data_IF_481608837932
#
_entry.id   IF_481608837932
#
_cell.length_a   1.000
_cell.length_b   1.000
_cell.length_c   1.000
_cell.angle_alpha   90.00
_cell.angle_beta   90.00
_cell.angle_gamma   90.00
#
_symmetry.space_group_name_H-M   'P 1'
#
loop_
_entity.id
_entity.type
_entity.pdbx_description
1 polymer ?
#
# COMPACT_ATOMS: atom_id res chain seq x y z
N UNK A 1 21.39 -20.62 -8.38
CA UNK A 1 21.36 -20.52 -7.27
C UNK A 1 19.55 -19.87 -7.92
N UNK A 2 18.70 -20.83 -6.94
CA UNK A 2 17.63 -20.26 -7.26
C UNK A 2 16.79 -19.03 -6.89
N UNK A 3 16.61 -17.93 -7.22
CA UNK A 3 16.14 -17.05 -6.23
C UNK A 3 15.16 -17.47 -5.85
N UNK A 4 14.35 -17.05 -4.85
CA UNK A 4 13.02 -16.92 -4.42
C UNK A 4 12.47 -15.79 -4.30
N UNK A 5 12.17 -15.37 -6.03
CA UNK A 5 11.27 -14.60 -6.33
C UNK A 5 9.81 -15.66 -7.28
N UNK A 6 8.62 -14.82 -6.53
CA UNK A 6 7.27 -15.37 -6.75
C UNK A 6 6.70 -16.37 -5.84
N UNK A 7 6.70 -16.61 -4.65
CA UNK A 7 5.56 -17.15 -3.67
C UNK A 7 4.38 -16.42 -3.67
N UNK A 8 4.28 -15.39 -4.32
CA UNK A 8 2.67 -14.81 -4.09
C UNK A 8 2.19 -15.20 -5.48
N UNK A 9 1.21 -16.38 -5.22
CA UNK A 9 -0.22 -17.10 -5.91
C UNK A 9 -1.12 -15.86 -6.49
N UNK A 10 -1.34 -16.09 -7.39
CA UNK A 10 -2.98 -15.73 -8.25
C UNK A 10 -4.11 -15.79 -7.56
N UNK A 11 -4.67 -15.15 -6.85
CA UNK A 11 -5.98 -15.53 -6.08
C UNK A 11 -6.77 -16.48 -7.32
N UNK A 12 -7.69 -17.20 -6.74
CA UNK A 12 -8.65 -18.48 -6.85
C UNK A 12 -9.22 -17.82 -7.73
N UNK A 13 -10.00 -18.02 -9.02
CA UNK A 13 -11.07 -17.46 -9.49
C UNK A 13 -12.21 -17.43 -8.59
N UNK A 14 -12.98 -17.96 -7.53
CA UNK A 14 -13.85 -17.79 -6.29
C UNK A 14 -13.14 -17.56 -5.02
N UNK A 15 -12.83 -16.23 -5.52
CA UNK A 15 -11.90 -15.96 -3.83
C UNK A 15 -13.14 -15.37 -2.71
N UNK A 16 -13.85 -16.18 -2.00
CA UNK A 16 -14.63 -15.96 -0.90
C UNK A 16 -13.91 -15.55 0.37
N UNK A 17 -14.54 -14.17 0.87
CA UNK A 17 -13.56 -14.02 2.04
C UNK A 17 -14.37 -13.96 2.74
N UNK A 18 -13.99 -14.70 3.94
CA UNK A 18 -14.88 -14.84 5.02
C UNK A 18 -14.68 -14.07 6.12
N UNK A 19 -15.66 -13.55 7.16
CA UNK A 19 -15.26 -12.65 8.72
C UNK A 19 -14.63 -13.04 9.51
N UNK A 20 -14.38 -15.25 9.63
CA UNK A 20 -13.45 -15.33 10.46
C UNK A 20 -12.18 -15.43 9.91
N UNK A 21 -11.83 -15.13 8.68
CA UNK A 21 -10.51 -14.98 7.61
C UNK A 21 -9.11 -13.91 8.12
N UNK A 22 -8.02 -14.14 8.13
CA UNK A 22 -6.85 -13.09 8.33
C UNK A 22 -6.83 -12.97 6.68
N UNK A 23 -7.47 -11.20 6.30
CA UNK A 23 -6.58 -10.88 5.02
C UNK A 23 -5.25 -10.10 4.60
N UNK A 24 -4.76 -10.64 4.30
CA UNK A 24 -2.96 -10.15 3.81
C UNK A 24 -3.35 -9.78 2.63
N UNK A 25 -3.05 -8.25 2.25
CA UNK A 25 -2.54 -7.41 1.49
C UNK A 25 -1.09 -7.16 1.41
N UNK A 26 -0.86 -7.11 0.08
CA UNK A 26 0.70 -7.04 -0.13
C UNK A 26 0.58 -5.21 -1.74
N UNK A 27 1.16 -4.82 -1.33
CA UNK A 27 1.16 -3.58 -1.91
C UNK A 27 2.47 -2.79 -2.97
N UNK A 28 2.69 -2.06 -3.66
CA UNK A 28 4.46 -1.81 -4.55
C UNK A 28 4.01 -0.49 -3.77
N UNK A 29 5.16 0.24 -3.04
CA UNK A 29 5.16 1.16 -2.29
C UNK A 29 6.42 2.48 -3.30
N UNK A 30 6.64 1.93 -4.16
CA UNK A 30 7.43 2.21 -5.85
C UNK A 30 6.72 3.02 -6.40
N UNK A 31 5.97 4.12 -6.37
CA UNK A 31 4.90 4.32 -7.31
C UNK A 31 5.39 5.84 -8.26
N UNK A 32 4.46 5.63 -9.27
CA UNK A 32 4.62 7.15 -9.80
C UNK A 32 3.87 8.53 -9.31
N UNK A 33 4.66 9.28 -9.13
CA UNK A 33 4.36 10.86 -8.74
C UNK A 33 3.01 11.34 -8.53
N UNK A 34 2.13 10.76 -9.57
CA UNK A 34 0.89 10.96 -9.93
C UNK A 34 -0.41 9.98 -9.18
N UNK A 35 0.17 8.88 -8.67
CA UNK A 35 -0.47 7.78 -7.77
C UNK A 35 0.01 8.20 -6.39
N UNK A 36 0.77 8.69 -5.96
CA UNK A 36 1.51 9.23 -5.15
C UNK A 36 0.14 10.23 -4.60
N UNK A 37 -0.02 11.29 -5.51
CA UNK A 37 -0.95 11.99 -5.27
C UNK A 37 -2.00 11.79 -5.09
N UNK A 38 -2.79 10.95 -5.99
CA UNK A 38 -3.88 10.16 -5.63
C UNK A 38 -4.46 9.47 -4.41
N UNK A 39 -3.36 8.85 -4.15
CA UNK A 39 -3.57 8.31 -2.61
C UNK A 39 -3.21 9.49 -1.15
N UNK A 40 -2.26 10.39 -1.89
CA UNK A 40 -2.60 11.44 -1.18
C UNK A 40 -3.70 11.92 -0.41
N UNK A 41 -4.61 12.68 -1.76
CA UNK A 41 -5.71 13.00 -1.17
C UNK A 41 -6.73 12.18 -0.32
N UNK A 42 -6.58 10.69 -0.48
CA UNK A 42 -7.16 10.09 0.52
C UNK A 42 -6.94 10.11 1.75
N UNK A 43 -5.87 10.54 1.93
CA UNK A 43 -5.03 10.69 3.51
C UNK A 43 -6.16 11.68 4.46
N UNK A 44 -6.52 11.08 5.64
CA UNK A 44 -6.53 12.22 6.53
C UNK A 44 -5.67 13.33 6.92
N UNK A 45 -6.53 13.91 7.61
CA UNK A 45 -5.38 15.41 7.87
C UNK A 45 -4.25 15.59 8.58
N UNK A 46 -4.37 14.21 9.53
CA UNK A 46 -3.31 14.16 10.34
C UNK A 46 -2.06 13.32 9.59
N UNK A 47 -2.86 11.83 8.81
CA UNK A 47 -2.09 11.41 8.37
C UNK A 47 -1.18 12.20 6.84
N UNK A 48 -2.08 13.03 6.32
CA UNK A 48 -1.10 14.17 5.56
C UNK A 48 0.23 14.79 6.53
N UNK A 49 0.09 15.67 7.74
CA UNK A 49 0.86 16.15 8.41
C UNK A 49 1.76 14.94 8.43
N UNK A 50 1.12 14.11 8.81
CA UNK A 50 2.74 12.89 9.22
C UNK A 50 3.39 12.97 8.61
N UNK A 51 3.11 12.55 6.91
CA UNK A 51 3.97 12.70 5.58
C UNK A 51 4.48 13.60 5.40
N UNK A 52 4.52 14.68 5.66
CA UNK A 52 5.01 15.93 5.61
C UNK A 52 6.26 16.07 6.98
N UNK A 53 6.05 15.18 8.09
CA UNK A 53 6.79 15.11 8.68
C UNK A 53 8.14 14.36 8.25
N UNK A 54 8.31 13.72 7.37
CA UNK A 54 9.40 12.75 6.76
C UNK A 54 10.64 13.87 5.83
N UNK A 55 11.88 13.32 6.35
CA UNK A 55 13.33 14.26 5.96
C UNK A 55 13.11 14.07 4.43
N UNK A 56 13.16 12.56 4.34
CA UNK A 56 13.61 11.97 2.88
C UNK A 56 12.40 11.98 2.08
N UNK A 57 12.20 12.34 0.73
CA UNK A 57 11.09 12.17 -0.13
C UNK A 57 10.54 11.03 -0.60
N UNK A 58 11.61 10.02 -0.65
CA UNK A 58 11.12 8.73 -0.19
C UNK A 58 10.41 7.74 0.94
N UNK A 59 10.99 7.87 1.98
CA UNK A 59 10.24 7.46 2.72
C UNK A 59 8.70 8.41 3.05
N UNK A 60 8.58 9.65 2.59
CA UNK A 60 6.87 10.35 2.63
C UNK A 60 6.47 9.50 1.59
N UNK A 61 6.59 9.02 0.10
CA UNK A 61 6.16 8.86 -1.06
C UNK A 61 6.02 7.39 -0.58
N UNK A 62 6.58 6.58 0.33
CA UNK A 62 6.40 5.04 1.28
C UNK A 62 5.33 4.99 1.85
N UNK A 63 5.04 6.07 2.66
CA UNK A 63 4.07 6.12 3.91
C UNK A 63 3.26 6.52 3.03
N UNK A 64 2.44 7.64 2.67
CA UNK A 64 1.73 7.83 1.80
C UNK A 64 1.07 6.54 1.02
N UNK A 65 1.88 5.61 0.35
CA UNK A 65 1.55 4.88 -0.64
C UNK A 65 0.51 3.51 0.21
N UNK A 66 1.54 3.25 1.15
CA UNK A 66 1.37 2.07 2.44
C UNK A 66 -0.40 2.51 2.82
N UNK A 67 -0.59 3.95 3.75
CA UNK A 67 -1.75 4.74 4.09
C UNK A 67 -2.58 4.65 3.05
N UNK A 68 -2.17 5.13 1.89
CA UNK A 68 -3.25 5.26 0.49
C UNK A 68 -4.16 3.68 0.81
N UNK A 69 -3.49 2.89 0.69
CA UNK A 69 -3.82 1.79 -0.09
C UNK A 69 -4.56 1.26 0.90
N UNK A 70 -4.40 1.00 2.41
CA UNK A 70 -5.15 0.79 3.61
C UNK A 70 -6.38 1.53 3.26
N UNK A 71 -6.35 2.92 3.06
CA UNK A 71 -7.69 3.25 2.70
C UNK A 71 -8.89 2.76 1.84
N UNK A 72 -8.50 2.03 0.37
CA UNK A 72 -8.80 1.10 -0.03
C UNK A 72 -9.12 -0.16 -0.18
N UNK A 73 -8.88 -0.26 1.38
CA UNK A 73 -9.59 -1.73 1.70
C UNK A 73 -10.68 -1.85 2.82
#
# INVERSE_FOLDING_TARGET
>A
MKTVEDLWQSPPNNLMLSEDDVHIWRAQLDLPAEQIQQLADTLSTDEQQRADRFYFDKDKKHFIAGRGFLRMI
#
